data_IF_852658899668
#
_entry.id   IF_852658899668
#
_cell.length_a   1.000
_cell.length_b   1.000
_cell.length_c   1.000
_cell.angle_alpha   90.00
_cell.angle_beta   90.00
_cell.angle_gamma   90.00
#
_symmetry.space_group_name_H-M   'P 1'
#
loop_
_entity.id
_entity.type
_entity.pdbx_description
1 polymer ?
#
# COMPACT_ATOMS: atom_id res chain seq x y z
N UNK A 1 29.12 11.04 -17.25
CA UNK A 1 29.23 10.05 -18.33
C UNK A 1 27.25 10.21 -18.22
N UNK A 2 27.07 11.10 -18.86
CA UNK A 2 25.43 10.03 -18.88
C UNK A 2 24.35 10.45 -20.11
N UNK A 3 24.34 8.92 -20.42
CA UNK A 3 23.79 8.33 -21.31
C UNK A 3 21.99 9.08 -21.63
N UNK A 4 22.10 9.83 -22.33
CA UNK A 4 20.70 10.41 -23.38
C UNK A 4 20.02 8.98 -23.75
N UNK A 5 18.62 8.75 -23.25
CA UNK A 5 18.24 7.82 -23.98
C UNK A 5 16.98 8.20 -24.89
N UNK A 6 17.30 8.59 -26.61
CA UNK A 6 16.63 8.89 -27.52
C UNK A 6 15.35 7.33 -27.47
N UNK A 7 13.99 7.72 -26.76
CA UNK A 7 12.97 6.77 -26.73
C UNK A 7 12.10 7.29 -27.99
N UNK A 8 12.32 6.73 -29.26
CA UNK A 8 11.32 6.80 -30.57
C UNK A 8 10.10 6.38 -29.97
N UNK A 9 9.14 7.53 -30.18
CA UNK A 9 7.61 6.83 -30.03
C UNK A 9 6.86 6.41 -31.38
N UNK A 10 7.32 5.13 -31.55
CA UNK A 10 6.27 4.56 -32.34
C UNK A 10 5.06 4.02 -32.01
N UNK A 11 3.76 4.64 -32.81
CA UNK A 11 2.55 4.36 -32.22
C UNK A 11 1.84 3.11 -33.27
N UNK A 12 0.83 2.01 -33.18
CA UNK A 12 1.02 0.96 -33.79
C UNK A 12 0.00 1.16 -35.27
N UNK A 13 0.50 0.75 -35.78
CA UNK A 13 -0.63 0.21 -37.12
C UNK A 13 -2.09 -0.70 -36.63
N UNK A 14 -3.52 0.13 -37.41
CA UNK A 14 -4.27 -0.26 -37.18
C UNK A 14 -4.80 -1.72 -38.39
N UNK A 15 -4.86 -2.92 -37.80
CA UNK A 15 -5.22 -3.54 -39.20
C UNK A 15 -6.57 -3.59 -39.42
N UNK A 16 -6.89 -3.12 -40.82
CA UNK A 16 -8.32 -3.38 -41.73
C UNK A 16 -8.17 -4.66 -43.03
N UNK A 17 -9.05 -5.38 -42.32
CA UNK A 17 -9.05 -6.59 -43.46
C UNK A 17 -9.17 -6.11 -44.96
N UNK A 18 -8.83 -7.00 -46.08
CA UNK A 18 -8.77 -6.83 -47.40
C UNK A 18 -10.81 -6.85 -47.73
N UNK A 19 -11.00 -6.13 -48.61
CA UNK A 19 -11.75 -7.07 -50.62
C UNK A 19 -10.97 -6.21 -51.19
N UNK A 20 -10.60 -6.91 -52.01
CA UNK A 20 -10.22 -6.21 -53.59
C UNK A 20 -10.86 -6.63 -54.69
N UNK A 21 -11.28 -5.86 -55.81
CA UNK A 21 -11.34 -5.75 -56.93
C UNK A 21 -11.92 -4.39 -57.41
N UNK A 22 -11.06 -3.33 -58.29
CA UNK A 22 -10.73 -4.41 -59.71
C UNK A 22 -9.81 -3.16 -60.39
N UNK A 23 -8.76 -3.38 -60.97
CA UNK A 23 -7.67 -3.06 -62.14
C UNK A 23 -7.99 -1.66 -62.31
N UNK A 24 -7.00 -0.55 -61.98
CA UNK A 24 -6.31 0.56 -62.98
C UNK A 24 -5.07 0.40 -63.05
N UNK A 25 -4.44 0.29 -63.68
CA UNK A 25 -3.11 0.67 -64.07
C UNK A 25 -2.67 1.70 -63.71
N UNK A 26 -2.07 2.46 -62.45
CA UNK A 26 -1.62 3.49 -62.60
C UNK A 26 -0.47 3.40 -61.23
N UNK A 27 0.54 2.73 -61.69
CA UNK A 27 1.53 2.60 -61.53
C UNK A 27 2.56 4.03 -61.09
N UNK A 28 1.94 4.71 -60.14
CA UNK A 28 3.03 6.47 -59.99
C UNK A 28 3.96 5.91 -60.19
N UNK A 29 5.28 6.20 -61.09
CA UNK A 29 6.44 6.13 -61.21
C UNK A 29 7.07 5.95 -59.89
N UNK A 30 7.54 5.61 -59.45
CA UNK A 30 8.90 6.39 -58.57
C UNK A 30 9.53 6.90 -58.83
N UNK A 31 9.09 8.64 -58.77
CA UNK A 31 10.19 9.98 -59.40
C UNK A 31 11.57 9.60 -58.49
N UNK A 32 12.70 9.29 -59.35
CA UNK A 32 14.29 9.41 -58.39
C UNK A 32 14.48 10.21 -59.21
N UNK A 33 15.48 10.73 -58.34
CA UNK A 33 16.36 11.76 -59.26
C UNK A 33 18.00 11.34 -60.15
N UNK A 34 19.06 12.28 -60.48
CA UNK A 34 20.09 12.13 -60.51
C UNK A 34 21.16 10.86 -60.12
N UNK A 35 20.84 10.75 -58.66
CA UNK A 35 21.29 9.37 -57.89
C UNK A 35 20.30 8.25 -58.15
N UNK A 36 19.67 8.00 -58.74
CA UNK A 36 19.12 6.85 -58.85
C UNK A 36 17.67 6.56 -57.83
N UNK A 37 18.01 6.82 -56.86
CA UNK A 37 17.03 6.98 -55.51
C UNK A 37 15.98 7.29 -55.48
N UNK A 38 14.92 6.74 -55.08
CA UNK A 38 13.68 6.99 -54.99
C UNK A 38 13.18 8.42 -53.84
N UNK A 39 12.70 9.54 -54.17
CA UNK A 39 12.40 10.68 -53.68
C UNK A 39 11.36 10.49 -52.51
N UNK A 40 11.70 11.06 -51.54
CA UNK A 40 10.67 10.84 -50.52
C UNK A 40 9.22 11.81 -50.25
N UNK A 41 8.69 11.65 -49.96
CA UNK A 41 7.54 12.64 -49.20
C UNK A 41 7.09 13.05 -47.89
N UNK A 42 8.31 13.85 -47.76
CA UNK A 42 8.27 14.80 -46.29
C UNK A 42 7.45 15.60 -46.18
N UNK A 43 6.39 15.52 -44.47
CA UNK A 43 5.95 16.99 -44.13
C UNK A 43 6.85 17.56 -43.23
N UNK A 44 6.97 18.97 -43.61
CA UNK A 44 7.29 19.79 -42.73
C UNK A 44 6.85 20.33 -41.70
N UNK A 45 7.34 20.19 -40.66
CA UNK A 45 7.00 20.78 -38.75
C UNK A 45 7.83 22.23 -38.80
N UNK A 46 7.81 23.01 -39.44
CA UNK A 46 8.61 24.08 -38.92
C UNK A 46 7.29 25.52 -38.98
N UNK A 47 7.82 26.41 -38.81
CA UNK A 47 6.56 27.68 -38.46
C UNK A 47 6.01 28.30 -39.32
N UNK A 48 7.10 28.48 -40.22
CA UNK A 48 6.88 28.90 -41.42
C UNK A 48 6.42 27.90 -42.92
N UNK A 49 6.17 26.92 -42.87
CA UNK A 49 5.42 25.84 -43.42
C UNK A 49 4.79 24.51 -42.96
N UNK A 50 4.10 24.77 -41.56
CA UNK A 50 3.68 23.53 -40.71
C UNK A 50 2.50 22.85 -41.77
N UNK A 51 2.96 21.76 -41.85
CA UNK A 51 1.96 20.33 -42.34
C UNK A 51 2.25 20.44 -43.82
N UNK A 52 3.26 21.23 -44.54
CA UNK A 52 3.28 21.30 -45.83
C UNK A 52 4.44 20.23 -46.28
N UNK A 53 3.88 19.39 -47.13
CA UNK A 53 4.88 18.67 -47.96
C UNK A 53 5.69 18.67 -48.81
N UNK A 54 7.19 18.43 -48.68
CA UNK A 54 8.33 18.29 -49.63
C UNK A 54 8.55 17.07 -50.36
N UNK A 55 8.89 16.94 -51.22
CA UNK A 55 9.87 15.94 -52.05
C UNK A 55 11.28 15.63 -52.03
N UNK A 56 11.85 14.91 -51.11
CA UNK A 56 13.68 15.04 -51.36
C UNK A 56 14.55 14.11 -51.36
N UNK A 57 15.45 13.84 -51.62
CA UNK A 57 16.31 12.73 -51.68
C UNK A 57 16.30 11.70 -50.27
N UNK A 58 16.25 10.77 -49.93
CA UNK A 58 16.74 9.87 -48.82
C UNK A 58 17.80 10.49 -48.37
N UNK A 59 19.14 10.17 -49.34
CA UNK A 59 20.80 10.84 -49.28
C UNK A 59 20.43 12.36 -48.81
N UNK A 60 19.77 13.10 -48.59
CA UNK A 60 19.65 14.48 -48.53
C UNK A 60 20.81 15.51 -47.54
N UNK A 61 20.52 14.59 -46.52
CA UNK A 61 21.36 14.51 -44.85
C UNK A 61 22.90 14.18 -45.17
N UNK A 62 23.03 13.33 -46.16
CA UNK A 62 24.94 12.84 -46.38
C UNK A 62 25.87 13.85 -47.25
N UNK A 63 27.10 14.49 -46.98
CA UNK A 63 27.97 15.03 -47.26
C UNK A 63 28.35 15.16 -48.81
N UNK A 64 27.58 13.40 -49.90
CA UNK A 64 27.97 13.58 -51.22
C UNK A 64 26.13 13.70 -51.30
N UNK A 65 25.32 14.37 -50.96
CA UNK A 65 24.22 14.26 -51.45
C UNK A 65 23.78 14.71 -52.69
N UNK A 66 22.20 14.11 -53.06
CA UNK A 66 21.57 14.72 -54.00
C UNK A 66 20.65 15.77 -53.49
N UNK A 67 21.08 17.09 -53.96
CA UNK A 67 20.59 18.48 -53.14
C UNK A 67 19.02 18.26 -54.35
N UNK A 68 18.47 17.15 -55.03
CA UNK A 68 17.05 17.42 -55.09
C UNK A 68 16.16 18.08 -53.76
N UNK A 69 15.27 18.97 -53.86
CA UNK A 69 14.30 19.17 -53.02
C UNK A 69 13.31 20.15 -53.83
N UNK A 70 12.12 19.84 -53.68
CA UNK A 70 10.69 20.91 -54.09
C UNK A 70 9.54 20.39 -53.13
N UNK A 71 9.08 21.61 -53.30
CA UNK A 71 7.90 21.84 -52.72
C UNK A 71 6.82 20.52 -53.43
N UNK A 72 5.74 19.42 -52.60
CA UNK A 72 4.79 18.97 -53.30
C UNK A 72 3.19 19.94 -53.49
N UNK A 73 2.79 20.20 -51.63
CA UNK A 73 2.12 21.11 -51.62
C UNK A 73 2.47 22.56 -51.85
N UNK A 74 1.51 23.00 -52.60
CA UNK A 74 1.61 24.61 -52.60
C UNK A 74 1.72 25.23 -51.21
N UNK A 75 2.16 26.59 -51.91
CA UNK A 75 2.50 27.53 -50.68
C UNK A 75 1.22 28.12 -49.74
N UNK A 76 1.03 27.71 -48.53
CA UNK A 76 0.23 28.40 -47.81
C UNK A 76 -0.03 29.82 -47.98
N UNK A 77 -1.49 30.04 -47.59
CA UNK A 77 -1.63 31.64 -47.73
C UNK A 77 -1.17 32.07 -46.51
N UNK A 78 -0.68 33.93 -46.76
CA UNK A 78 -0.06 34.65 -45.11
C UNK A 78 -1.06 34.30 -43.94
N UNK A 79 -2.28 34.23 -44.17
CA UNK A 79 -3.01 34.10 -43.01
C UNK A 79 -2.92 32.62 -42.25
N UNK A 80 -3.08 31.01 -43.15
CA UNK A 80 -2.68 30.44 -42.54
C UNK A 80 -1.20 30.07 -41.94
N UNK A 81 -0.21 30.53 -42.51
CA UNK A 81 0.93 30.79 -41.88
C UNK A 81 0.87 31.46 -40.61
N UNK A 82 0.14 32.29 -40.16
CA UNK A 82 -0.01 33.03 -39.08
C UNK A 82 -1.13 32.34 -38.56
N UNK A 83 -2.25 31.72 -38.31
CA UNK A 83 -3.27 31.15 -37.56
C UNK A 83 -2.48 29.60 -37.26
N UNK A 84 -2.45 28.60 -38.09
CA UNK A 84 -1.54 27.68 -37.94
C UNK A 84 -0.94 27.71 -36.45
N UNK A 85 0.08 28.31 -36.68
CA UNK A 85 1.37 28.50 -35.91
C UNK A 85 0.42 29.27 -33.97
N UNK A 86 -0.23 29.53 -34.03
CA UNK A 86 -0.79 30.11 -32.96
C UNK A 86 -1.82 29.54 -32.04
N UNK A 87 -2.69 28.71 -33.13
CA UNK A 87 -3.61 27.53 -33.02
C UNK A 87 -2.58 26.28 -31.96
N UNK A 88 -1.47 26.43 -32.64
CA UNK A 88 -0.74 25.26 -32.20
C UNK A 88 0.21 25.29 -30.94
N UNK A 89 0.60 26.19 -30.86
CA UNK A 89 1.11 27.03 -29.06
C UNK A 89 0.05 26.92 -28.48
N UNK A 90 -1.04 27.12 -28.36
CA UNK A 90 -2.55 27.45 -27.53
C UNK A 90 -2.63 25.84 -27.25
N UNK A 91 -2.81 25.26 -28.30
CA UNK A 91 -3.22 23.33 -28.00
C UNK A 91 -2.30 22.87 -27.08
N UNK A 92 -0.74 23.00 -27.54
CA UNK A 92 0.38 22.65 -26.81
C UNK A 92 0.05 22.78 -25.74
N UNK A 93 -0.34 24.24 -25.23
CA UNK A 93 -0.07 25.06 -23.72
C UNK A 93 -1.18 24.15 -22.80
N UNK A 94 -2.37 24.19 -23.75
CA UNK A 94 -3.91 23.45 -22.89
C UNK A 94 -3.42 22.10 -22.56
N UNK A 95 -3.20 21.20 -23.46
CA UNK A 95 -2.28 20.19 -23.08
C UNK A 95 -1.47 19.79 -22.07
N UNK A 96 -0.55 20.82 -21.67
CA UNK A 96 0.42 20.93 -20.76
C UNK A 96 -0.39 21.18 -19.41
N UNK A 97 -1.16 22.26 -19.64
CA UNK A 97 -2.52 22.39 -18.20
C UNK A 97 -2.87 21.40 -17.93
N UNK A 98 -3.30 20.73 -19.09
CA UNK A 98 -5.06 19.80 -18.20
C UNK A 98 -3.56 18.58 -17.75
N UNK A 99 -2.79 18.44 -18.56
CA UNK A 99 -2.10 17.11 -17.44
C UNK A 99 -1.31 17.91 -16.21
N UNK A 100 -1.16 18.59 -16.30
CA UNK A 100 -0.90 19.37 -14.79
C UNK A 100 -1.93 18.98 -13.86
N UNK A 101 -3.05 19.75 -14.52
CA UNK A 101 -4.34 19.40 -13.69
C UNK A 101 -4.66 18.07 -13.21
N UNK A 102 -4.30 17.03 -14.04
CA UNK A 102 -5.02 15.77 -14.01
C UNK A 102 -4.13 15.08 -12.91
N UNK A 103 -2.72 15.23 -12.86
CA UNK A 103 -1.81 14.83 -11.42
C UNK A 103 -1.98 15.59 -10.12
N UNK A 104 -2.45 16.88 -10.55
CA UNK A 104 -3.09 17.51 -8.98
C UNK A 104 -4.44 17.16 -8.44
N UNK A 105 -5.43 16.35 -9.31
CA UNK A 105 -6.56 16.06 -8.82
C UNK A 105 -6.43 14.29 -8.67
N UNK A 106 -5.23 13.91 -8.97
CA UNK A 106 -4.57 12.47 -8.50
C UNK A 106 -3.98 12.68 -7.26
N UNK A 107 -3.33 13.52 -7.00
CA UNK A 107 -2.76 13.82 -5.75
C UNK A 107 -3.85 13.99 -4.63
N UNK A 108 -4.62 14.91 -4.84
CA UNK A 108 -5.65 15.82 -4.06
C UNK A 108 -6.45 13.98 -3.75
N UNK A 109 -6.80 13.24 -4.77
CA UNK A 109 -7.64 12.41 -4.83
C UNK A 109 -6.82 11.02 -3.00
N UNK A 110 -5.00 11.10 -3.81
CA UNK A 110 -4.37 10.28 -2.53
C UNK A 110 -4.52 10.93 -1.36
N UNK A 111 -4.37 11.86 -1.42
CA UNK A 111 -4.72 12.75 0.32
C UNK A 111 -5.88 12.47 0.75
N UNK A 112 -7.29 12.46 0.34
CA UNK A 112 -8.36 12.28 0.59
C UNK A 112 -8.62 10.61 0.94
N UNK A 113 -7.89 9.73 0.12
CA UNK A 113 -7.93 8.57 0.52
C UNK A 113 -6.81 8.12 2.22
N UNK A 114 -5.45 9.08 2.19
CA UNK A 114 -5.53 9.38 3.28
C UNK A 114 -5.92 9.73 4.77
N UNK A 115 -6.43 10.70 4.27
CA UNK A 115 -7.42 11.63 4.94
C UNK A 115 -8.74 9.79 5.63
N UNK A 116 -9.03 9.34 5.38
CA UNK A 116 -9.81 8.47 5.79
C UNK A 116 -9.49 7.51 6.45
N UNK A 117 -8.06 7.10 5.99
CA UNK A 117 -7.48 5.87 6.55
C UNK A 117 -7.15 6.05 7.57
N UNK A 118 -6.42 7.73 8.22
CA UNK A 118 -6.13 8.26 9.10
C UNK A 118 -7.42 8.09 10.17
N UNK A 119 -8.28 8.49 9.41
CA UNK A 119 -9.92 8.18 10.91
C UNK A 119 -10.47 7.42 11.11
N UNK A 120 -9.84 5.48 9.91
CA UNK A 120 -10.38 4.90 10.48
C UNK A 120 -9.42 3.94 11.26
N UNK A 121 -8.05 4.17 11.24
CA UNK A 121 -6.92 3.90 12.41
C UNK A 121 -7.38 4.69 13.69
N UNK A 122 -7.68 5.78 13.69
CA UNK A 122 -8.08 6.35 15.16
C UNK A 122 -9.27 6.02 15.82
N UNK A 123 -10.31 5.65 14.73
CA UNK A 123 -11.36 4.69 15.31
C UNK A 123 -10.84 3.36 15.76
N UNK A 124 -10.51 2.42 15.24
CA UNK A 124 -9.79 1.34 15.79
C UNK A 124 -9.04 1.83 17.04
N UNK A 125 -8.24 2.53 16.79
CA UNK A 125 -7.19 2.91 18.16
C UNK A 125 -8.51 3.23 19.24
N UNK A 126 -9.61 3.72 19.33
CA UNK A 126 -10.37 4.28 19.87
C UNK A 126 -11.13 2.78 20.52
N UNK A 127 -11.73 2.24 19.94
CA UNK A 127 -12.02 0.78 20.32
C UNK A 127 -11.17 -0.30 20.84
N UNK A 128 -9.88 -0.13 20.61
CA UNK A 128 -8.43 -1.12 21.30
C UNK A 128 -8.30 -0.54 22.69
N UNK A 129 -8.58 0.68 23.05
CA UNK A 129 -8.62 1.41 24.10
C UNK A 129 -9.67 1.26 24.77
N UNK A 130 -10.94 1.38 24.39
CA UNK A 130 -12.24 0.54 25.39
C UNK A 130 -11.83 -0.44 25.77
N UNK A 131 -11.67 -1.34 24.64
CA UNK A 131 -11.67 -3.10 25.13
C UNK A 131 -10.20 -3.08 26.41
N UNK A 132 -8.91 -2.69 25.94
CA UNK A 132 -8.19 -2.45 27.30
C UNK A 132 -8.51 -1.98 28.77
N UNK A 133 -9.42 -1.05 28.02
CA UNK A 133 -9.99 -0.59 29.78
C UNK A 133 -10.60 -1.57 30.61
N UNK A 134 -11.25 -2.25 29.85
CA UNK A 134 -12.84 -3.10 30.30
C UNK A 134 -11.76 -4.28 30.96
N UNK A 135 -10.48 -4.46 29.98
CA UNK A 135 -9.87 -5.45 30.56
C UNK A 135 -9.26 -5.14 32.33
N UNK A 136 -8.91 -4.26 31.97
CA UNK A 136 -7.84 -3.95 33.26
C UNK A 136 -9.08 -3.20 34.48
N UNK A 137 -10.26 -3.32 34.15
CA UNK A 137 -11.50 -3.27 35.24
C UNK A 137 -11.63 -4.70 35.77
N UNK A 138 -11.64 -5.56 34.85
CA UNK A 138 -11.97 -6.61 35.26
C UNK A 138 -10.63 -7.79 35.93
N UNK A 139 -9.34 -6.92 35.95
CA UNK A 139 -8.29 -7.60 36.21
C UNK A 139 -8.22 -6.66 37.96
N UNK A 140 -8.63 -5.87 37.82
CA UNK A 140 -8.86 -5.10 39.16
C UNK A 140 -9.91 -6.12 40.27
N UNK A 141 -10.88 -6.44 39.36
CA UNK A 141 -11.52 -7.07 40.25
C UNK A 141 -11.15 -8.39 40.80
N UNK A 142 -10.29 -8.78 39.16
CA UNK A 142 -9.57 -10.36 39.95
C UNK A 142 -8.79 -10.62 40.98
N UNK A 143 -7.71 -9.41 41.33
CA UNK A 143 -6.79 -9.25 42.36
C UNK A 143 -7.27 -8.84 43.47
N UNK A 144 -8.96 -8.12 43.88
CA UNK A 144 -9.36 -8.15 45.16
C UNK A 144 -10.14 -9.51 45.51
N UNK A 145 -10.93 -9.97 44.29
CA UNK A 145 -10.86 -11.50 45.37
C UNK A 145 -9.64 -12.52 45.72
N UNK A 146 -9.00 -12.27 44.24
CA UNK A 146 -7.30 -13.26 44.79
C UNK A 146 -7.03 -12.90 46.22
N UNK A 147 -7.33 -11.77 46.83
CA UNK A 147 -6.73 -11.42 48.21
C UNK A 147 -7.70 -11.77 49.20
N UNK A 148 -8.83 -11.21 48.97
CA UNK A 148 -9.95 -11.62 49.93
C UNK A 148 -9.88 -13.87 49.92
N UNK A 149 -9.28 -14.20 49.17
CA UNK A 149 -9.71 -15.63 49.07
C UNK A 149 -8.05 -15.77 49.94
N UNK A 150 -7.20 -15.14 49.80
CA UNK A 150 -5.99 -15.42 50.49
C UNK A 150 -5.79 -15.01 51.60
N UNK A 151 -6.59 -14.34 52.08
CA UNK A 151 -6.96 -13.96 53.72
C UNK A 151 -8.25 -14.90 54.23
N UNK A 152 -9.09 -15.49 53.67
CA UNK A 152 -9.67 -16.48 53.83
C UNK A 152 -8.71 -17.84 54.31
N UNK A 153 -8.20 -18.31 53.10
CA UNK A 153 -7.28 -19.58 53.46
C UNK A 153 -6.05 -19.08 54.81
N UNK A 154 -5.60 -18.04 54.59
CA UNK A 154 -4.72 -17.82 56.14
C UNK A 154 -5.70 -17.70 57.22
N UNK A 155 -6.95 -17.36 57.39
CA UNK A 155 -7.83 -17.98 58.64
C UNK A 155 -8.04 -19.03 58.79
N UNK A 156 -8.41 -19.57 58.27
CA UNK A 156 -8.51 -21.25 57.45
C UNK A 156 -7.56 -22.56 58.23
N UNK A 157 -6.01 -22.05 57.81
CA UNK A 157 -5.07 -22.29 58.36
C UNK A 157 -4.68 -22.06 59.61
N UNK A 158 -5.01 -20.55 59.71
CA UNK A 158 -4.84 -20.14 61.39
C UNK A 158 -5.86 -21.23 62.50
N UNK A 159 -6.87 -21.52 62.06
CA UNK A 159 -7.36 -22.13 62.98
C UNK A 159 -7.62 -23.65 63.22
N UNK A 160 -6.67 -24.33 62.04
CA UNK A 160 -6.01 -25.80 61.70
C UNK A 160 -5.04 -25.85 63.10
N UNK A 161 -4.30 -24.95 62.83
CA UNK A 161 -3.05 -24.50 63.42
C UNK A 161 -3.67 -24.50 65.23
N UNK A 162 -4.75 -23.21 65.19
CA UNK A 162 -5.50 -23.51 66.74
C UNK A 162 -5.80 -24.77 67.19
N UNK A 163 -6.32 -25.25 66.54
CA UNK A 163 -7.01 -27.18 66.53
C UNK A 163 -5.76 -27.76 67.28
N UNK A 164 -5.04 -27.92 66.25
CA UNK A 164 -3.97 -28.69 66.64
C UNK A 164 -3.06 -28.47 67.60
N UNK A 165 -3.21 -27.72 68.22
CA UNK A 165 -2.51 -26.88 69.60
C UNK A 165 -3.75 -27.68 70.87
N UNK A 166 -4.99 -27.16 70.47
CA UNK A 166 -5.80 -27.69 71.66
C UNK A 166 -5.76 -29.55 71.72
N UNK A 167 -5.79 -30.07 70.75
CA UNK A 167 -6.02 -31.44 70.84
C UNK A 167 -4.52 -31.70 71.37
N UNK A 168 -3.62 -31.71 71.02
CA UNK A 168 -2.31 -31.90 71.66
C UNK A 168 -2.29 -31.38 73.09
N UNK A 169 -3.10 -30.45 73.64
CA UNK A 169 -2.82 -30.16 75.28
C UNK A 169 -3.69 -30.97 76.22
N UNK A 170 -5.11 -31.42 75.15
CA UNK A 170 -6.27 -32.28 75.84
C UNK A 170 -5.54 -33.56 75.98
N UNK A 171 -4.89 -33.99 74.69
CA UNK A 171 -4.24 -35.07 75.25
C UNK A 171 -3.20 -35.45 76.47
N UNK A 172 -1.91 -34.45 76.81
CA UNK A 172 -1.21 -34.06 77.76
C UNK A 172 -2.04 -34.20 78.73
N UNK A 173 -3.28 -33.16 79.40
CA UNK A 173 -4.39 -33.07 80.27
C UNK A 173 -5.06 -34.65 80.85
N UNK A 174 -5.32 -35.74 79.86
CA UNK A 174 -6.16 -36.93 79.97
C UNK A 174 -4.67 -37.90 80.22
N UNK A 175 -3.30 -37.81 79.71
CA UNK A 175 -2.02 -38.58 79.84
C UNK A 175 -1.82 -38.32 81.45
N UNK A 176 -2.38 -37.13 82.01
CA UNK A 176 -1.60 -36.18 83.22
C UNK A 176 -2.85 -37.35 84.27
N UNK A 177 -3.90 -37.21 84.14
CA UNK A 177 -5.22 -37.89 84.50
C UNK A 177 -4.96 -39.42 84.90
N UNK A 178 -4.38 -39.80 83.82
CA UNK A 178 -4.43 -41.23 83.46
C UNK A 178 -3.28 -41.55 84.58
N UNK A 179 -1.97 -41.35 84.40
CA UNK A 179 -0.74 -41.36 84.86
C UNK A 179 -0.90 -41.35 86.71
N UNK A 180 -1.50 -40.64 87.38
CA UNK A 180 -1.75 -39.48 88.75
C UNK A 180 -3.24 -40.55 88.99
N UNK A 181 -4.26 -41.65 88.64
CA UNK A 181 -5.22 -42.41 89.24
C UNK A 181 -4.55 -43.03 90.12
N UNK A 182 -4.60 -42.77 91.52
CA UNK A 182 -4.37 -43.54 92.45
C UNK A 182 -4.99 -45.12 92.58
N UNK A 183 -4.00 -45.58 92.46
CA UNK A 183 -4.40 -47.12 92.59
C UNK A 183 -4.77 -47.80 93.68
N UNK A 184 -6.50 -47.26 93.84
CA UNK A 184 -7.54 -48.02 94.94
C UNK A 184 -8.21 -49.18 94.23
N UNK A 185 -6.89 -50.74 94.60
CA UNK A 185 -7.29 -51.63 93.83
C UNK A 185 -6.66 -52.36 94.03
N UNK A 186 -5.74 -52.93 94.65
CA UNK A 186 -4.61 -53.95 95.13
C UNK A 186 -5.50 -54.20 97.18
N UNK A 187 -6.57 -55.28 96.66
CA UNK A 187 -7.40 -55.98 97.37
C UNK A 187 -5.84 -56.88 97.75
N UNK A 188 -5.16 -56.22 99.33
CA UNK A 188 -4.76 -57.79 100.10
C UNK A 188 -5.25 -58.68 100.64
N UNK A 189 -5.50 -59.87 100.19
CA UNK A 189 -5.75 -60.98 100.80
C UNK A 189 -5.74 -60.89 102.38
N UNK A 190 -6.75 -61.21 103.17
CA UNK A 190 -6.49 -61.69 104.67
C UNK A 190 -6.12 -62.79 104.84
N UNK A 191 -5.18 -62.54 105.85
CA UNK A 191 -4.26 -63.88 106.37
C UNK A 191 -5.55 -64.27 108.08
N UNK A 192 -6.08 -65.14 107.84
CA UNK A 192 -6.78 -65.45 109.09
C UNK A 192 -6.12 -66.38 109.46
N UNK A 193 -6.18 -66.06 111.15
CA UNK A 193 -5.32 -66.80 112.14
C UNK A 193 -6.23 -67.98 112.45
#
# INVERSE_FOLDING_TARGET
MSSQSTRSNQFPAQNGSDSRSSSSNGNAAAVRYHCGIQLELVTSWTEGNPGRRFQACHNHKMPSCCEFFRWFDEEMCSRSKEVVPGLLRETNKLELLLATEQEKNKLLQDYELVFERQANVLSNHRAMKEKHSAVMEKHSAVIEDQKNLTAELQMFKKKERMLKIVIAVMVLIIAFQVMFQPEFGKTMPRQLL
#
